data_IF_352884139749
#
_entry.id   IF_352884139749
#
_cell.length_a   1.000
_cell.length_b   1.000
_cell.length_c   1.000
_cell.angle_alpha   90.00
_cell.angle_beta   90.00
_cell.angle_gamma   90.00
#
_symmetry.space_group_name_H-M   'P 1'
#
loop_
_entity.id
_entity.type
_entity.pdbx_description
1 polymer ?
#
# COMPACT_ATOMS: atom_id res chain seq x y z
N UNK A 1 -10.80 -5.23 10.94
CA UNK A 1 -9.65 -5.75 11.11
C UNK A 1 -8.93 -4.18 10.24
N UNK A 2 -8.36 -3.51 11.20
CA UNK A 2 -7.69 -2.27 9.68
C UNK A 2 -6.29 -3.40 9.42
N UNK A 3 -5.81 -2.12 8.49
CA UNK A 3 -4.71 -2.96 7.67
C UNK A 3 -3.67 -1.07 7.45
N UNK A 4 -2.18 -1.35 7.37
CA UNK A 4 -1.63 -0.59 7.18
C UNK A 4 -0.93 -0.92 5.48
N UNK A 5 -1.43 0.39 4.74
CA UNK A 5 -1.08 0.17 3.29
C UNK A 5 -0.10 1.94 3.26
N UNK A 6 0.90 1.12 1.71
CA UNK A 6 1.75 2.00 1.29
C UNK A 6 1.02 2.14 -0.28
N UNK A 7 0.86 3.08 -0.63
CA UNK A 7 0.33 3.39 -1.72
C UNK A 7 1.01 4.26 -2.91
N UNK A 8 1.06 4.00 -3.86
CA UNK A 8 1.99 5.16 -5.17
C UNK A 8 1.17 5.70 -5.42
N UNK A 9 0.71 7.26 -5.54
CA UNK A 9 0.07 7.69 -6.08
C UNK A 9 -0.22 8.14 -7.41
N UNK A 10 0.95 7.62 -8.20
CA UNK A 10 1.20 7.89 -9.51
C UNK A 10 0.89 7.07 -10.20
N UNK A 11 1.53 5.55 -9.59
CA UNK A 11 1.36 4.19 -10.47
C UNK A 11 -0.11 3.85 -10.14
N UNK A 12 -0.61 4.04 -9.32
CA UNK A 12 -2.20 3.72 -8.01
C UNK A 12 -1.52 2.14 -7.83
N UNK A 13 -0.66 2.00 -7.38
CA UNK A 13 -0.18 0.52 -6.70
C UNK A 13 -0.36 0.70 -5.48
N UNK A 14 -0.27 -0.34 -4.65
CA UNK A 14 -0.34 -0.47 -2.98
C UNK A 14 0.19 -1.53 -2.72
N UNK A 15 0.75 -1.63 -1.04
CA UNK A 15 1.59 -2.63 -0.62
C UNK A 15 0.64 -2.98 1.19
N UNK A 16 -0.02 -3.73 1.17
CA UNK A 16 -0.73 -4.13 2.50
C UNK A 16 0.98 -4.31 3.79
N UNK A 17 1.10 -3.46 4.39
CA UNK A 17 2.41 -4.07 4.88
C UNK A 17 2.31 -4.29 6.49
N UNK A 18 1.06 -4.38 6.38
CA UNK A 18 0.82 -4.50 8.37
C UNK A 18 -0.80 -5.02 8.53
N UNK A 19 -1.09 -5.77 9.30
CA UNK A 19 -2.87 -6.25 10.03
C UNK A 19 -2.76 -6.19 11.19
N UNK A 20 -4.23 -5.44 11.85
CA UNK A 20 -4.51 -4.89 13.09
C UNK A 20 -5.28 -6.24 13.61
N UNK A 21 -4.83 -7.35 14.35
CA UNK A 21 -5.49 -8.19 15.18
C UNK A 21 -5.19 -7.59 16.74
N UNK A 22 -6.75 -7.22 17.26
CA UNK A 22 -6.96 -7.29 18.28
C UNK A 22 -6.45 -5.32 18.29
N UNK A 23 -5.29 -5.48 19.55
CA UNK A 23 -4.99 -3.79 19.83
C UNK A 23 -3.08 -4.42 18.73
N UNK A 24 -2.55 -5.43 18.28
CA UNK A 24 -1.83 -5.43 18.13
C UNK A 24 -1.51 -5.18 16.30
N UNK A 25 -0.70 -5.13 16.10
CA UNK A 25 -0.19 -4.93 14.53
C UNK A 25 0.69 -6.17 13.99
N UNK A 26 0.16 -7.04 13.49
CA UNK A 26 1.29 -8.33 12.86
C UNK A 26 1.81 -7.52 10.99
N UNK A 27 3.40 -7.86 11.46
CA UNK A 27 3.69 -7.45 9.74
C UNK A 27 3.00 -8.68 8.90
N UNK A 28 2.65 -7.89 7.46
CA UNK A 28 2.09 -8.84 6.60
C UNK A 28 3.01 -8.64 5.37
N UNK A 29 2.63 -8.11 4.13
CA UNK A 29 3.47 -8.58 2.78
C UNK A 29 4.94 -7.35 3.32
N UNK A 30 5.42 -7.07 4.19
CA UNK A 30 6.66 -6.35 4.14
C UNK A 30 7.61 -6.70 3.72
N UNK A 31 8.26 -8.30 3.34
CA UNK A 31 8.83 -8.95 2.95
C UNK A 31 8.79 -8.54 0.99
N UNK A 32 8.12 -7.94 0.79
CA UNK A 32 7.76 -7.43 -0.70
C UNK A 32 8.19 -5.67 -0.66
N UNK A 33 8.24 -5.45 0.44
CA UNK A 33 8.78 -3.66 0.48
C UNK A 33 9.84 -3.41 -0.62
N UNK A 34 11.57 -3.82 -0.19
CA UNK A 34 11.98 -3.59 -1.45
C UNK A 34 11.85 -3.82 -2.41
N UNK A 35 11.23 -4.62 -3.60
CA UNK A 35 10.62 -5.04 -4.49
C UNK A 35 9.57 -3.90 -5.07
N UNK A 36 8.86 -3.52 -4.07
CA UNK A 36 7.94 -2.78 -4.05
C UNK A 36 8.51 -1.00 -4.51
N UNK A 37 8.98 -0.94 -3.78
CA UNK A 37 10.10 0.15 -3.73
C UNK A 37 10.95 0.47 -5.08
N UNK A 38 11.35 -0.69 -5.54
CA UNK A 38 12.55 -1.06 -6.73
C UNK A 38 11.59 -0.57 -7.69
N UNK A 39 10.33 -1.01 -8.11
CA UNK A 39 9.26 -1.10 -9.10
C UNK A 39 8.69 -0.04 -9.27
N UNK A 40 8.99 1.02 -8.67
CA UNK A 40 8.46 2.47 -8.47
C UNK A 40 9.33 3.27 -9.64
N UNK A 41 8.65 3.47 -10.74
CA UNK A 41 9.08 4.23 -11.81
C UNK A 41 9.71 6.04 -11.65
N UNK A 42 9.43 6.20 -10.54
CA UNK A 42 9.42 7.88 -9.60
C UNK A 42 10.46 7.20 -8.62
N UNK A 43 11.03 6.09 -8.36
CA UNK A 43 11.82 5.87 -6.91
C UNK A 43 13.28 7.28 -6.59
N UNK A 44 13.53 7.62 -8.17
CA UNK A 44 14.61 8.28 -8.10
C UNK A 44 14.17 9.83 -8.54
N UNK A 45 13.35 10.00 -7.60
CA UNK A 45 12.65 11.73 -8.10
C UNK A 45 12.96 12.15 -6.41
N UNK A 46 13.75 13.52 -6.32
CA UNK A 46 13.70 14.18 -5.58
C UNK A 46 12.35 14.50 -4.70
N UNK A 47 11.37 14.60 -5.32
CA UNK A 47 9.89 14.17 -4.51
C UNK A 47 9.40 13.10 -4.87
N UNK A 48 9.92 11.61 -4.98
CA UNK A 48 8.87 10.51 -4.66
C UNK A 48 8.94 10.74 -3.52
N UNK A 49 7.00 9.99 -3.08
CA UNK A 49 6.96 10.21 -1.45
C UNK A 49 5.45 8.92 -1.75
N UNK A 50 5.79 7.99 -0.95
CA UNK A 50 4.57 6.85 -0.87
C UNK A 50 3.48 7.21 0.08
N UNK A 51 2.47 7.30 0.04
CA UNK A 51 0.99 7.29 0.85
C UNK A 51 0.90 6.42 1.40
N UNK A 52 0.99 6.80 2.90
CA UNK A 52 0.60 5.45 3.94
C UNK A 52 -0.32 6.04 4.55
N UNK A 53 -0.91 4.96 5.13
CA UNK A 53 -2.25 5.12 6.25
C UNK A 53 -2.95 3.57 6.56
N UNK A 54 -3.78 3.59 7.91
CA UNK A 54 -4.29 2.73 8.01
C UNK A 54 -5.91 3.03 7.78
N UNK A 55 -6.23 1.68 7.10
CA UNK A 55 -7.58 1.39 6.49
C UNK A 55 -8.11 0.64 7.15
N UNK A 56 -9.24 0.06 7.11
CA UNK A 56 -10.14 -0.94 7.19
C UNK A 56 -10.32 -1.52 4.99
N UNK A 57 -10.76 -2.66 5.21
CA UNK A 57 -10.59 -3.24 3.82
C UNK A 57 -11.50 -2.03 2.97
N UNK A 58 -12.92 -1.77 3.44
CA UNK A 58 -14.13 -1.43 3.02
C UNK A 58 -13.61 0.61 2.95
N UNK A 59 -12.84 0.90 3.74
CA UNK A 59 -12.59 2.26 3.41
C UNK A 59 -11.07 2.41 2.36
N UNK A 60 -10.69 1.59 2.67
CA UNK A 60 -9.30 1.63 1.54
C UNK A 60 -9.75 1.56 0.03
N UNK A 61 -10.62 -0.48 -0.17
CA UNK A 61 -11.69 0.19 -1.09
C UNK A 61 -12.34 1.42 -1.64
N UNK A 62 -13.07 2.37 -0.84
CA UNK A 62 -13.48 3.27 -1.61
C UNK A 62 -12.90 4.08 -1.60
N UNK A 63 -11.41 4.34 -1.01
CA UNK A 63 -10.68 5.95 -1.30
C UNK A 63 -9.52 5.66 -2.50
N UNK A 64 -9.44 3.99 -2.72
CA UNK A 64 -8.55 4.33 -3.64
C UNK A 64 -8.76 3.39 -5.06
N UNK A 65 -9.47 2.29 -4.67
CA UNK A 65 -10.11 0.69 -5.66
C UNK A 65 -11.26 1.72 -6.16
N UNK A 66 -11.94 2.48 -5.61
CA UNK A 66 -13.18 2.32 -6.54
C UNK A 66 -13.01 4.09 -7.22
N UNK A 67 -11.83 4.56 -6.40
CA UNK A 67 -11.33 6.10 -8.09
C UNK A 67 -10.46 5.77 -8.77
N UNK A 68 -11.01 4.22 -9.34
CA UNK A 68 -9.52 3.98 -10.26
C UNK A 68 -8.10 3.32 -9.89
N UNK A 69 -7.77 2.84 -8.40
CA UNK A 69 -6.57 2.28 -8.28
C UNK A 69 -6.68 0.62 -8.16
N UNK A 70 -6.93 0.25 -9.20
CA UNK A 70 -6.69 -1.08 -9.62
C UNK A 70 -5.85 -2.25 -9.90
N UNK A 71 -4.67 -2.31 -9.12
CA UNK A 71 -3.55 -3.07 -9.41
C UNK A 71 -3.42 -4.10 -7.91
N UNK A 72 -3.44 -5.17 -8.15
CA UNK A 72 -3.09 -6.48 -7.75
C UNK A 72 -2.07 -6.77 -7.87
N UNK A 73 -0.54 -6.92 -6.98
CA UNK A 73 0.57 -7.61 -7.31
C UNK A 73 -0.28 -9.01 -7.56
N UNK A 74 0.26 -9.30 -8.71
CA UNK A 74 0.22 -10.90 -8.71
C UNK A 74 1.62 -11.40 -8.57
N UNK A 75 1.38 -12.19 -7.78
CA UNK A 75 3.14 -13.19 -7.24
C UNK A 75 2.50 -14.40 -8.28
#
# INVERSE_FOLDING_TARGET
>A
MNRRYLVDSTTREYLCVALQKGSDWTPNNEKFLPQFLDSRPEKDRPDFELLSGEYNDNSFFEKWIRNGTNYKLQG
#
